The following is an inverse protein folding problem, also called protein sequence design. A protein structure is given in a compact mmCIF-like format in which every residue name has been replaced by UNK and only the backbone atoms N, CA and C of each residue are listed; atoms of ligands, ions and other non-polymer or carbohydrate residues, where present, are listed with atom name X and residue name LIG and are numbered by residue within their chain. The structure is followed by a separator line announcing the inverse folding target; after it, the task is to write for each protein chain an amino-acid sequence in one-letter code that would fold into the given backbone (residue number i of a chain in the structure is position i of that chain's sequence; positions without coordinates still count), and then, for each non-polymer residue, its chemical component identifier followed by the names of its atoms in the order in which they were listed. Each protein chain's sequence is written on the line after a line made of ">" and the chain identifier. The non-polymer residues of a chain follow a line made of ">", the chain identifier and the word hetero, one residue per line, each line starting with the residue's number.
data_IF_525562086459
#
_entry.id   IF_525562086459
#
_cell.length_a   1.000
_cell.length_b   1.000
_cell.length_c   1.000
_cell.angle_alpha   90.00
_cell.angle_beta   90.00
_cell.angle_gamma   90.00
#
_symmetry.space_group_name_H-M   'P 1'
#
loop_
_entity.id
_entity.type
_entity.pdbx_description
1 polymer ?
#
# COMPACT_ATOMS: atom_id res chain seq x y z
N UNK A 1 -4.17 -10.64 1.33
CA UNK A 1 -3.53 -9.12 1.02
C UNK A 1 -2.97 -9.17 0.16
N UNK A 2 -3.71 -7.85 -1.03
CA UNK A 2 -2.65 -7.85 -2.04
C UNK A 2 -2.52 -6.30 -2.02
N UNK A 3 -0.94 -6.03 -2.57
CA UNK A 3 -0.88 -4.83 -2.81
C UNK A 3 -0.40 -4.73 -4.31
N UNK A 4 -1.48 -3.94 -5.07
CA UNK A 4 -1.17 -3.21 -6.10
C UNK A 4 -0.50 -1.68 -6.65
N UNK A 5 0.45 -1.15 -6.80
CA UNK A 5 1.23 -0.30 -7.06
C UNK A 5 1.32 0.39 -8.47
N UNK A 6 0.70 1.61 -8.27
CA UNK A 6 0.68 2.18 -9.66
C UNK A 6 1.91 3.62 -9.88
N UNK A 7 2.70 3.65 -10.67
CA UNK A 7 4.01 4.70 -10.84
C UNK A 7 3.55 5.71 -12.36
N UNK A 8 3.99 6.94 -11.93
CA UNK A 8 3.49 8.19 -13.05
C UNK A 8 5.27 8.29 -13.43
N UNK A 9 5.83 7.82 -14.22
CA UNK A 9 6.82 8.35 -15.00
C UNK A 9 7.21 9.96 -15.05
N UNK A 10 7.91 10.42 -14.68
CA UNK A 10 9.13 11.20 -15.08
C UNK A 10 9.66 11.51 -13.96
N UNK A 11 11.34 11.72 -13.58
CA UNK A 11 11.59 11.73 -12.02
C UNK A 11 12.96 11.12 -11.86
N UNK A 12 13.76 12.17 -11.84
CA UNK A 12 15.65 12.16 -11.53
C UNK A 12 15.21 11.26 -9.78
N UNK A 13 14.32 11.05 -9.04
CA UNK A 13 14.30 11.04 -7.96
C UNK A 13 14.14 9.42 -7.44
N UNK A 14 14.72 8.56 -6.53
CA UNK A 14 14.73 7.48 -6.37
C UNK A 14 12.70 7.00 -5.79
N UNK A 15 12.08 5.99 -6.46
CA UNK A 15 11.28 5.76 -6.65
C UNK A 15 10.82 4.80 -5.75
N UNK A 16 11.95 4.35 -5.02
CA UNK A 16 12.09 2.75 -3.53
C UNK A 16 12.12 3.50 -2.35
N UNK A 17 11.55 2.70 -1.67
CA UNK A 17 11.67 3.22 0.08
C UNK A 17 13.25 1.99 0.53
N UNK A 18 14.35 3.35 0.98
CA UNK A 18 15.25 3.08 1.38
C UNK A 18 15.37 2.19 2.10
N UNK A 19 15.66 0.49 1.91
CA UNK A 19 15.43 -0.74 3.04
C UNK A 19 16.40 -0.47 4.28
N UNK A 20 17.02 0.21 4.81
CA UNK A 20 17.57 0.53 6.20
C UNK A 20 16.79 1.50 6.65
N UNK A 21 16.03 2.30 5.98
CA UNK A 21 15.25 3.48 6.85
C UNK A 21 13.60 2.62 7.30
N UNK A 22 13.55 1.60 6.18
CA UNK A 22 12.37 0.67 6.66
C UNK A 22 12.53 -0.11 7.57
N UNK A 23 13.78 -1.11 7.84
CA UNK A 23 14.18 -1.32 9.03
C UNK A 23 13.97 -0.89 10.37
N UNK A 24 14.98 0.07 9.98
CA UNK A 24 14.83 0.92 11.64
C UNK A 24 13.42 1.27 11.85
N UNK A 25 12.47 1.92 10.88
CA UNK A 25 11.07 1.95 11.71
C UNK A 25 10.34 0.52 11.89
N UNK A 26 10.65 -0.55 11.76
CA UNK A 26 10.05 -1.93 11.76
C UNK A 26 11.10 -2.07 13.34
N UNK A 27 11.78 -1.67 13.80
CA UNK A 27 12.16 -1.65 14.78
C UNK A 27 12.04 -0.92 15.83
N UNK A 28 11.72 0.29 15.81
CA UNK A 28 11.05 0.99 16.44
C UNK A 28 9.61 0.90 16.92
N UNK A 29 9.50 0.43 15.69
CA UNK A 29 7.42 -0.21 16.06
C UNK A 29 8.20 -1.39 16.88
N UNK A 30 8.61 -2.16 16.98
CA UNK A 30 8.58 -3.01 17.40
C UNK A 30 9.07 -3.10 18.75
N UNK A 31 10.08 -2.66 19.16
CA UNK A 31 10.36 -1.86 20.54
C UNK A 31 9.19 -1.37 21.16
N UNK A 32 8.82 -0.28 21.07
CA UNK A 32 7.72 0.91 21.24
C UNK A 32 6.34 0.78 21.95
N UNK A 33 6.22 -0.51 20.41
CA UNK A 33 4.46 -0.55 20.29
C UNK A 33 4.12 -1.74 20.73
N UNK A 34 4.81 -3.11 21.02
CA UNK A 34 5.04 -4.42 21.06
C UNK A 34 6.49 -4.43 22.04
N UNK A 35 7.18 -3.70 22.89
CA UNK A 35 7.93 -4.08 24.04
C UNK A 35 9.09 -4.91 23.72
N UNK A 36 9.11 -5.60 22.45
CA UNK A 36 9.70 -6.44 22.29
C UNK A 36 11.07 -6.17 21.39
N UNK A 37 12.03 -6.61 21.09
CA UNK A 37 13.64 -7.13 20.67
C UNK A 37 13.01 -7.66 19.16
N UNK A 38 13.74 -7.07 18.04
CA UNK A 38 13.90 -7.86 17.01
C UNK A 38 15.46 -8.97 16.96
N UNK A 39 15.29 -10.01 16.48
CA UNK A 39 16.25 -11.10 16.22
C UNK A 39 17.15 -10.45 14.74
N UNK A 40 18.03 -10.96 14.65
CA UNK A 40 18.62 -10.52 13.20
C UNK A 40 17.93 -11.43 11.90
N UNK A 41 17.46 -12.18 11.96
CA UNK A 41 16.44 -12.93 11.15
C UNK A 41 15.31 -12.94 10.81
N UNK A 42 14.42 -11.61 12.18
CA UNK A 42 13.49 -11.04 11.64
C UNK A 42 13.49 -9.99 11.03
N UNK A 43 14.82 -9.36 11.29
CA UNK A 43 15.52 -8.01 10.37
C UNK A 43 15.47 -8.42 8.75
N UNK A 44 16.19 -9.42 8.48
CA UNK A 44 16.35 -10.11 7.38
C UNK A 44 15.08 -10.39 6.57
N UNK A 45 14.10 -11.07 7.46
CA UNK A 45 13.01 -11.15 6.44
C UNK A 45 11.95 -9.55 6.10
N UNK A 46 12.08 -8.38 7.41
CA UNK A 46 11.78 -6.81 6.99
C UNK A 46 12.34 -6.69 5.83
N UNK A 47 13.43 -6.73 5.36
CA UNK A 47 14.37 -6.64 4.23
C UNK A 47 13.70 -7.18 3.24
N UNK A 48 13.79 -8.07 2.91
CA UNK A 48 13.41 -8.94 2.17
C UNK A 48 11.84 -8.71 1.84
N UNK A 49 11.05 -8.29 2.60
CA UNK A 49 9.60 -7.43 2.67
C UNK A 49 9.95 -6.45 2.04
N UNK A 50 10.39 -5.05 2.05
CA UNK A 50 10.62 -3.96 1.42
C UNK A 50 11.67 -4.03 -0.12
N UNK A 51 12.27 -5.35 0.05
CA UNK A 51 12.98 -5.40 -1.20
C UNK A 51 11.76 -5.69 -2.22
N UNK A 52 10.93 -6.77 -1.90
CA UNK A 52 9.77 -7.25 -2.65
C UNK A 52 8.79 -6.26 -2.82
N UNK A 53 8.75 -5.44 -2.30
CA UNK A 53 7.82 -3.92 -2.78
C UNK A 53 8.04 -2.59 -3.29
N UNK A 54 10.06 -2.75 -3.40
CA UNK A 54 10.68 -1.96 -4.26
C UNK A 54 11.01 -2.88 -5.46
N UNK A 55 11.03 -3.83 -5.98
CA UNK A 55 10.85 -4.59 -6.34
C UNK A 55 9.53 -4.16 -7.90
N UNK A 56 8.48 -4.46 -6.85
CA UNK A 56 7.22 -3.65 -8.24
C UNK A 56 7.38 -2.64 -8.32
N UNK A 57 7.66 -1.67 -7.42
CA UNK A 57 7.65 -0.41 -7.44
C UNK A 57 8.47 -0.28 -8.76
N UNK A 58 9.47 -0.65 -8.75
CA UNK A 58 10.46 -0.67 -9.96
C UNK A 58 10.12 -0.87 -11.19
N UNK A 59 9.57 -2.37 -11.44
CA UNK A 59 8.97 -2.56 -12.19
C UNK A 59 7.65 -3.16 -12.30
N UNK A 60 6.61 -1.81 -12.54
CA UNK A 60 5.49 -1.61 -12.34
C UNK A 60 4.61 -2.94 -13.52
N UNK A 61 5.21 -3.07 -14.39
CA UNK A 61 4.72 -3.43 -15.93
C UNK A 61 5.03 -5.33 -15.76
N UNK A 62 5.96 -5.58 -14.76
CA UNK A 62 5.81 -6.69 -15.16
C UNK A 62 4.23 -7.85 -14.47
N UNK A 63 4.22 -8.63 -15.52
CA UNK A 63 3.37 -9.86 -15.18
C UNK A 63 3.66 -10.63 -14.13
N UNK A 64 4.54 -10.43 -13.20
CA UNK A 64 5.11 -11.64 -12.35
C UNK A 64 4.20 -11.20 -10.56
N UNK A 65 3.37 -11.95 -10.46
CA UNK A 65 3.05 -12.04 -9.07
C UNK A 65 3.83 -11.86 -7.87
N UNK A 66 4.32 -11.24 -6.81
CA UNK A 66 5.09 -11.88 -5.80
C UNK A 66 4.19 -12.27 -4.98
N UNK A 67 4.76 -13.49 -4.45
CA UNK A 67 3.81 -14.39 -3.11
C UNK A 67 4.70 -14.12 -1.91
N UNK A 68 4.52 -13.50 -1.25
CA UNK A 68 5.26 -13.23 0.37
C UNK A 68 4.84 -14.01 1.56
N UNK A 69 5.35 -14.99 2.00
CA UNK A 69 4.72 -15.92 3.03
C UNK A 69 5.85 -15.63 4.01
N UNK A 70 5.88 -14.91 4.67
CA UNK A 70 6.94 -14.80 5.98
C UNK A 70 6.15 -15.39 7.37
N UNK A 71 6.99 -15.98 7.89
CA UNK A 71 6.06 -16.62 8.96
C UNK A 71 5.05 -15.91 9.89
N UNK A 72 4.37 -16.61 10.36
CA UNK A 72 3.35 -15.65 11.14
C UNK A 72 3.76 -14.99 12.47
N UNK A 73 3.18 -14.12 12.61
CA UNK A 73 4.10 -12.80 14.22
C UNK A 73 5.18 -12.10 13.61
N UNK A 74 5.38 -12.73 12.07
CA UNK A 74 7.05 -11.53 11.72
C UNK A 74 6.17 -10.18 11.25
N UNK A 75 5.42 -9.59 11.36
CA UNK A 75 4.99 -8.45 11.15
C UNK A 75 4.57 -7.49 10.14
N UNK A 76 4.21 -8.72 8.98
CA UNK A 76 3.78 -8.48 7.86
C UNK A 76 3.24 -7.38 7.50
N UNK A 77 1.70 -7.29 8.46
CA UNK A 77 1.01 -6.58 8.04
C UNK A 77 1.47 -5.10 8.57
N UNK A 78 2.35 -4.92 9.43
CA UNK A 78 2.81 -3.86 9.78
C UNK A 78 3.23 -3.16 8.72
N UNK A 79 4.80 -3.73 8.66
CA UNK A 79 5.43 -3.65 7.10
C UNK A 79 5.12 -3.27 6.15
N UNK A 80 3.97 -3.71 5.67
CA UNK A 80 2.42 -2.93 4.98
C UNK A 80 2.33 -1.81 4.70
N UNK A 81 2.16 -1.26 6.35
CA UNK A 81 1.74 0.21 6.81
C UNK A 81 2.91 0.92 7.04
N UNK A 82 4.09 0.47 7.25
CA UNK A 82 5.16 1.50 7.28
C UNK A 82 5.79 1.30 5.82
N UNK A 83 5.68 0.35 4.96
CA UNK A 83 6.31 0.81 3.58
C UNK A 83 5.16 1.64 3.04
N UNK A 84 4.01 1.63 3.15
CA UNK A 84 2.95 2.82 2.55
C UNK A 84 2.98 4.06 3.32
N UNK A 85 3.41 4.01 4.18
CA UNK A 85 3.76 5.40 4.84
C UNK A 85 4.74 6.29 4.70
N UNK A 86 5.93 5.35 3.89
CA UNK A 86 7.21 5.89 3.50
C UNK A 86 6.85 6.22 1.95
N UNK A 87 5.80 5.86 1.28
CA UNK A 87 5.87 5.61 -0.32
C UNK A 87 6.27 7.14 -0.33
N UNK A 88 6.90 7.59 -1.58
CA UNK A 88 6.81 8.83 -2.35
C UNK A 88 5.51 9.40 -2.95
N UNK A 89 5.28 10.19 -2.88
CA UNK A 89 4.16 11.17 -3.43
C UNK A 89 3.20 10.43 -5.08
N UNK A 90 4.00 10.42 -5.47
CA UNK A 90 4.06 10.19 -6.91
C UNK A 90 3.78 8.64 -7.00
N UNK A 91 3.60 7.75 -6.20
CA UNK A 91 3.10 6.51 -6.26
C UNK A 91 2.08 6.17 -5.57
N UNK A 92 0.94 5.48 -6.05
CA UNK A 92 -0.46 5.34 -5.38
C UNK A 92 0.27 3.91 -5.07
N UNK A 93 -0.69 3.43 -3.98
CA UNK A 93 -1.13 1.87 -3.52
C UNK A 93 -2.31 1.67 -3.50
N UNK A 94 -2.31 0.14 -3.70
CA UNK A 94 -3.83 -0.16 -3.52
C UNK A 94 -3.97 -1.61 -2.55
N UNK A 95 -4.57 -1.31 -1.73
CA UNK A 95 -4.35 -2.31 -0.62
C UNK A 95 -5.78 -3.29 -0.78
N UNK A 96 -6.33 -4.40 -0.77
CA UNK A 96 -6.92 -5.31 -0.71
C UNK A 96 -7.50 -5.92 0.65
N UNK A 97 -7.94 -5.98 1.25
CA UNK A 97 -8.41 -7.25 2.57
C UNK A 97 -10.00 -7.45 2.57
N UNK A 98 -9.50 -8.63 3.53
CA UNK A 98 -11.00 -9.37 4.06
C UNK A 98 -11.52 -8.31 4.55
N UNK A 99 -11.43 -7.91 5.28
CA UNK A 99 -12.76 -6.96 6.45
C UNK A 99 -12.52 -5.40 6.42
N UNK A 100 -14.13 -4.83 6.49
CA UNK A 100 -13.98 -3.73 6.39
C UNK A 100 -12.83 -2.76 7.95
N UNK A 101 -13.05 -3.40 8.90
CA UNK A 101 -12.69 -3.16 10.03
C UNK A 101 -10.99 -3.15 9.94
N UNK A 102 -10.36 -4.18 9.37
CA UNK A 102 -8.81 -3.93 8.81
C UNK A 102 -8.59 -3.68 7.70
N UNK A 103 -9.42 -2.98 6.80
CA UNK A 103 -9.60 -1.34 5.74
C UNK A 103 -9.02 -0.62 6.41
N UNK A 104 -10.21 -0.11 7.73
CA UNK A 104 -10.31 1.45 8.39
C UNK A 104 -8.72 1.50 9.04
N UNK A 105 -8.61 0.14 9.92
CA UNK A 105 -7.61 -0.29 10.87
C UNK A 105 -5.99 0.25 10.11
N UNK A 106 -5.99 -0.36 8.91
CA UNK A 106 -4.84 0.03 8.15
C UNK A 106 -4.78 1.31 7.42
N UNK A 107 -5.83 1.65 7.10
CA UNK A 107 -5.18 3.73 6.42
C UNK A 107 -4.96 4.44 7.50
N UNK A 108 -5.62 3.96 8.83
CA UNK A 108 -5.76 5.09 10.04
C UNK A 108 -4.38 4.85 10.43
N UNK A 109 -3.73 3.54 10.85
CA UNK A 109 -2.43 3.47 10.75
C UNK A 109 -1.21 4.08 10.12
N UNK A 110 -1.67 3.90 8.42
CA UNK A 110 -0.73 4.61 8.09
C UNK A 110 -1.00 6.37 7.78
N UNK A 111 -2.03 6.95 8.00
CA UNK A 111 -2.07 8.40 8.07
C UNK A 111 -1.11 8.51 9.72
N UNK A 112 -1.28 7.88 11.15
CA UNK A 112 -0.53 8.06 12.32
C UNK A 112 0.64 8.17 11.69
N UNK A 113 1.45 6.88 11.31
CA UNK A 113 2.85 6.74 11.27
C UNK A 113 2.95 7.77 9.95
N UNK A 114 2.62 8.73 9.06
CA UNK A 114 2.95 9.38 7.58
C UNK A 114 2.68 10.92 8.62
N UNK A 115 1.88 10.70 9.36
CA UNK A 115 1.93 12.38 10.44
C UNK A 115 0.59 13.29 9.50
N UNK A 116 -0.02 12.65 8.39
CA UNK A 116 -0.53 13.20 6.75
C UNK A 116 -1.91 12.35 6.88
N UNK A 117 -2.49 12.63 6.02
CA UNK A 117 -3.84 12.01 5.28
C UNK A 117 -3.44 11.49 3.98
N UNK A 118 -2.41 10.20 3.86
CA UNK A 118 -1.85 9.45 2.72
C UNK A 118 -2.80 8.53 2.68
N UNK A 119 -3.34 7.69 3.31
CA UNK A 119 -4.51 7.18 2.92
C UNK A 119 -5.78 7.16 3.67
N UNK A 120 -6.80 6.05 2.51
CA UNK A 120 -8.01 6.10 2.62
C UNK A 120 -8.77 4.76 2.50
N UNK A 121 -9.75 4.20 3.73
CA UNK A 121 -10.29 2.91 3.51
C UNK A 121 -11.82 3.20 2.60
N UNK A 122 -12.16 2.52 1.48
CA UNK A 122 -13.51 2.96 1.08
C UNK A 122 -14.09 1.16 1.21
N UNK A 123 -15.47 1.06 1.75
CA UNK A 123 -16.36 -0.06 1.49
C UNK A 123 -17.74 -0.18 2.08
N UNK A 124 -18.76 -0.87 2.04
CA UNK A 124 -20.03 0.06 2.13
C UNK A 124 -20.19 0.62 2.91
N UNK A 125 -19.51 0.72 4.44
CA UNK A 125 -20.51 1.48 5.17
C UNK A 125 -19.70 2.68 4.98
N UNK A 126 -18.58 2.72 4.71
CA UNK A 126 -17.76 4.18 3.74
C UNK A 126 -17.23 4.54 2.80
N UNK A 127 -18.28 5.34 2.43
CA UNK A 127 -18.32 5.23 0.81
C UNK A 127 -17.74 6.98 0.83
N UNK A 128 -17.26 7.02 -0.26
CA UNK A 128 -15.94 8.06 -0.27
C UNK A 128 -16.25 8.79 -1.66
N UNK A 129 -16.49 9.80 -1.90
CA UNK A 129 -17.06 10.37 -3.27
C UNK A 129 -15.48 10.36 -4.02
N UNK A 130 -15.98 9.84 -5.50
CA UNK A 130 -14.81 9.41 -6.66
C UNK A 130 -13.79 11.10 -6.35
N UNK A 131 -14.48 12.08 -6.28
CA UNK A 131 -12.99 13.32 -6.12
C UNK A 131 -11.98 13.27 -5.19
N UNK A 132 -12.26 12.63 -4.28
CA UNK A 132 -12.03 12.90 -2.35
C UNK A 132 -10.44 11.44 -2.99
N UNK A 133 -10.83 10.74 -3.82
CA UNK A 133 -10.06 9.68 -4.19
C UNK A 133 -8.88 9.94 -4.56
N UNK A 134 -9.29 10.94 -5.90
CA UNK A 134 -7.98 11.54 -6.96
C UNK A 134 -7.12 12.02 -6.06
N UNK A 135 -7.47 12.54 -4.76
CA UNK A 135 -5.47 13.10 -3.86
C UNK A 135 -5.32 12.04 -3.13
N UNK A 136 -6.29 10.75 -3.09
CA UNK A 136 -5.69 9.75 -2.32
C UNK A 136 -4.73 9.03 -2.77
N UNK A 137 -3.57 9.07 -1.82
CA UNK A 137 -2.12 8.16 -2.27
C UNK A 137 -2.75 6.93 -2.05
N UNK A 138 -2.91 6.31 -0.93
CA UNK A 138 -3.15 5.17 -1.04
C UNK A 138 -4.70 4.63 -1.05
N UNK A 139 -5.10 3.66 -1.71
CA UNK A 139 -6.51 3.26 -1.27
C UNK A 139 -6.56 1.40 -0.60
N UNK A 140 -7.29 2.00 0.28
CA UNK A 140 -7.72 0.19 1.28
C UNK A 140 -8.89 0.20 1.33
N UNK A 141 -9.17 -0.84 0.52
CA UNK A 141 -10.52 -1.45 -0.16
C UNK A 141 -10.92 -3.21 0.30
N UNK A 142 -11.87 -3.55 0.75
CA UNK A 142 -12.52 -4.96 0.79
C UNK A 142 -12.54 -5.92 -0.70
N UNK A 143 -12.41 -7.42 -0.45
CA UNK A 143 -12.15 -7.74 -1.24
C UNK A 143 -13.51 -8.08 -2.34
N UNK A 144 -14.64 -7.63 -1.40
CA UNK A 144 -15.96 -7.82 -2.05
C UNK A 144 -16.09 -6.44 -2.84
N UNK A 145 -15.36 -5.48 -2.49
CA UNK A 145 -15.38 -4.47 -3.33
C UNK A 145 -14.48 -4.04 -4.46
N UNK A 146 -13.46 -5.03 -4.24
CA UNK A 146 -12.55 -5.16 -5.39
C UNK A 146 -13.47 -6.04 -6.53
N UNK A 147 -13.96 -7.06 -5.99
CA UNK A 147 -14.41 -8.22 -6.81
C UNK A 147 -15.57 -7.30 -7.65
N UNK A 148 -16.53 -6.70 -6.82
CA UNK A 148 -17.63 -5.67 -7.91
C UNK A 148 -17.00 -4.67 -8.85
N UNK A 149 -16.01 -3.84 -8.27
CA UNK A 149 -15.45 -2.72 -9.58
C UNK A 149 -14.65 -3.84 -10.29
N UNK A 150 -14.01 -5.30 -10.33
CA UNK A 150 -13.60 -5.56 -11.86
C UNK A 150 -15.18 -6.11 -12.52
N UNK A 151 -16.09 -6.75 -11.68
CA UNK A 151 -17.61 -7.28 -12.73
C UNK A 151 -17.90 -6.14 -12.92
N UNK A 152 -18.12 -4.13 -12.42
CA UNK A 152 -18.57 -3.02 -13.21
C UNK A 152 -17.32 -3.16 -14.53
N UNK A 153 -16.34 -3.55 -14.48
CA UNK A 153 -15.33 -2.92 -15.43
C UNK A 153 -15.83 -4.17 -16.52
N UNK A 154 -16.16 -5.31 -16.81
CA UNK A 154 -16.38 -6.27 -17.66
C UNK A 154 -17.58 -5.41 -18.40
N UNK A 155 -18.34 -5.08 -17.29
CA UNK A 155 -19.86 -4.62 -17.85
C UNK A 155 -20.09 -2.70 -18.28
N UNK A 156 -19.14 -1.90 -17.60
CA UNK A 156 -19.06 -0.27 -18.13
C UNK A 156 -17.28 -0.19 -18.08
N UNK A 157 -16.64 0.19 -19.11
CA UNK A 157 -15.56 0.72 -19.05
C UNK A 157 -15.43 1.82 -18.88
N UNK A 158 -16.05 2.75 -18.10
CA UNK A 158 -16.12 3.95 -17.49
C UNK A 158 -15.77 3.69 -15.73
N UNK A 159 -15.37 2.45 -15.30
CA UNK A 159 -14.96 2.25 -13.50
C UNK A 159 -13.93 1.36 -13.14
N UNK A 160 -12.69 1.89 -13.86
CA UNK A 160 -11.91 0.82 -13.81
C UNK A 160 -10.61 1.34 -12.12
N UNK A 161 -9.69 0.64 -12.29
CA UNK A 161 -8.84 1.01 -11.36
C UNK A 161 -8.08 1.33 -11.86
N UNK A 162 -8.08 0.95 -13.17
CA UNK A 162 -7.09 1.69 -14.56
C UNK A 162 -7.31 3.11 -14.70
N UNK A 163 -8.61 3.71 -14.06
CA UNK A 163 -8.96 5.21 -13.62
C UNK A 163 -8.26 5.76 -12.60
N UNK A 164 -8.26 5.30 -11.84
CA UNK A 164 -7.54 5.78 -10.72
C UNK A 164 -5.97 5.89 -10.43
N UNK A 165 -5.26 4.87 -11.27
CA UNK A 165 -4.03 5.04 -11.47
C UNK A 165 -3.99 5.85 -13.04
N UNK A 166 -4.77 6.24 -14.11
CA UNK A 166 -4.75 6.96 -15.17
C UNK A 166 -5.38 7.81 -14.49
N UNK A 167 -5.88 8.60 -13.69
CA UNK A 167 -6.57 9.83 -13.81
C UNK A 167 -5.67 10.79 -12.64
N UNK A 168 -5.07 9.96 -11.55
CA UNK A 168 -3.84 10.32 -10.87
C UNK A 168 -2.51 10.95 -12.02
N UNK A 169 -2.22 10.45 -13.41
CA UNK A 169 -1.23 11.06 -14.02
C UNK A 169 -1.83 11.73 -15.03
N UNK A 170 -3.25 12.31 -15.19
CA UNK A 170 -3.63 13.61 -15.63
C UNK A 170 -3.31 15.01 -15.10
N UNK A 171 -3.28 14.87 -13.50
CA UNK A 171 -3.25 15.85 -12.84
C UNK A 171 -2.34 16.23 -12.89
N UNK A 172 -1.41 16.15 -13.31
CA UNK A 172 0.65 16.58 -13.03
C UNK A 172 0.76 16.91 -14.20
N UNK A 173 -0.13 17.40 -15.20
CA UNK A 173 0.51 18.80 -16.25
C UNK A 173 0.21 19.70 -16.38
#
# INVERSE_FOLDING_TARGET
>A
MALLISITKNLSKPMSVPVDCFVSNMKNYWQSSLKNTSSPELENIWSKICETFNHKVENEFSPIWHVLQPPTGSGKTQGLVIYCSMLPEIIGALIVVRFKEQADMIASSINQIAGVKKAVSRHSDHLIPMEDLRDTQVLVITHKAYENSLDRFQHDLDWSWKNYTTYRKSKRR
#
